data_IF_969986504566
#
_entry.id   IF_969986504566
#
_cell.length_a   1.000
_cell.length_b   1.000
_cell.length_c   1.000
_cell.angle_alpha   90.00
_cell.angle_beta   90.00
_cell.angle_gamma   90.00
#
_symmetry.space_group_name_H-M   'P 1'
#
loop_
_entity.id
_entity.type
_entity.pdbx_description
1 polymer ?
#
# COMPACT_ATOMS: atom_id res chain seq x y z
N UNK A 1 -15.44 2.96 -25.91
CA UNK A 1 -14.60 2.23 -25.03
C UNK A 1 -14.67 0.45 -25.15
N UNK A 2 -15.89 -0.06 -25.45
CA UNK A 2 -16.27 -1.65 -26.48
C UNK A 2 -15.54 -1.80 -27.45
N UNK A 3 -15.39 -1.23 -28.16
CA UNK A 3 -14.57 -1.10 -29.65
C UNK A 3 -13.37 -1.46 -29.81
N UNK A 4 -12.83 -0.35 -28.92
CA UNK A 4 -11.15 0.02 -28.69
C UNK A 4 -10.75 -1.83 -28.30
N UNK A 5 -11.63 -2.10 -27.17
CA UNK A 5 -10.94 -3.32 -26.17
C UNK A 5 -11.12 -4.77 -27.42
N UNK A 6 -11.84 -4.50 -28.27
CA UNK A 6 -12.23 -5.91 -29.25
C UNK A 6 -11.13 -5.80 -30.18
N UNK A 7 -10.42 -4.51 -30.62
CA UNK A 7 -9.86 -4.26 -31.38
C UNK A 7 -7.77 -4.85 -30.99
N UNK A 8 -8.17 -4.17 -29.68
CA UNK A 8 -6.84 -5.17 -29.15
C UNK A 8 -6.76 -6.74 -29.05
N UNK A 9 -7.61 -6.94 -28.41
CA UNK A 9 -7.89 -8.34 -27.91
C UNK A 9 -7.65 -9.36 -29.82
N UNK A 10 -8.12 -8.52 -30.38
CA UNK A 10 -8.07 -9.34 -31.88
C UNK A 10 -6.77 -9.07 -32.72
N UNK A 11 -5.85 -8.02 -31.75
CA UNK A 11 -4.72 -7.97 -33.07
C UNK A 11 -3.36 -8.83 -31.33
N UNK A 12 -3.52 -9.42 -30.80
CA UNK A 12 -3.03 -9.96 -29.73
C UNK A 12 -3.13 -11.16 -29.86
N UNK A 13 -4.25 -11.83 -30.31
CA UNK A 13 -4.50 -13.42 -31.03
C UNK A 13 -3.94 -13.38 -32.24
N UNK A 14 -3.92 -12.12 -32.76
CA UNK A 14 -3.08 -12.07 -34.12
C UNK A 14 -1.73 -12.74 -33.51
N UNK A 15 -0.99 -11.56 -33.27
CA UNK A 15 -0.06 -11.73 -32.76
C UNK A 15 0.62 -12.71 -32.36
N UNK A 16 -0.04 -13.54 -31.24
CA UNK A 16 0.20 -14.82 -30.73
C UNK A 16 0.34 -16.15 -31.30
N UNK A 17 -0.77 -16.27 -32.55
CA UNK A 17 -0.61 -16.79 -33.68
C UNK A 17 0.39 -16.69 -34.73
N UNK A 18 0.87 -15.29 -34.82
CA UNK A 18 1.98 -15.34 -35.71
C UNK A 18 3.24 -15.83 -34.87
N UNK A 19 3.51 -15.71 -33.68
CA UNK A 19 4.38 -16.37 -32.77
C UNK A 19 4.36 -17.87 -32.69
N UNK A 20 3.14 -18.11 -32.94
CA UNK A 20 2.92 -19.92 -33.01
C UNK A 20 3.26 -20.32 -33.98
N UNK A 21 3.87 -19.97 -34.96
CA UNK A 21 4.22 -20.95 -36.45
C UNK A 21 5.12 -22.04 -35.94
N UNK A 22 4.63 -22.62 -36.89
CA UNK A 22 5.61 -24.06 -36.23
C UNK A 22 7.20 -24.28 -36.44
N UNK A 23 7.51 -23.17 -36.62
CA UNK A 23 8.70 -22.91 -36.55
C UNK A 23 9.45 -22.68 -35.48
N UNK A 24 8.67 -21.71 -34.56
CA UNK A 24 8.72 -20.70 -33.46
C UNK A 24 8.31 -22.13 -31.97
N UNK A 25 7.28 -22.96 -32.35
CA UNK A 25 7.29 -24.31 -31.84
C UNK A 25 7.84 -25.11 -31.69
N UNK A 26 9.28 -25.09 -32.92
CA UNK A 26 10.10 -25.91 -33.22
C UNK A 26 11.03 -26.01 -32.45
N UNK A 27 11.41 -24.15 -32.44
CA UNK A 27 12.62 -23.61 -31.98
C UNK A 27 12.49 -24.03 -30.44
N UNK A 28 11.13 -23.70 -29.72
CA UNK A 28 11.09 -23.44 -28.36
C UNK A 28 11.24 -25.23 -27.57
N UNK A 29 10.68 -26.02 -28.57
CA UNK A 29 10.79 -28.02 -28.47
C UNK A 29 12.22 -28.27 -28.01
N UNK A 30 12.71 -27.76 -28.86
CA UNK A 30 14.43 -27.51 -29.23
C UNK A 30 15.55 -27.06 -28.02
N UNK A 31 14.84 -26.10 -27.98
CA UNK A 31 15.86 -25.49 -26.41
C UNK A 31 15.31 -25.60 -25.16
N UNK A 32 14.13 -26.35 -25.38
CA UNK A 32 13.57 -27.45 -23.93
C UNK A 32 14.13 -28.48 -23.76
N UNK A 33 14.31 -29.16 -25.26
CA UNK A 33 14.91 -30.54 -25.38
C UNK A 33 16.50 -30.75 -25.06
N UNK A 34 17.18 -29.60 -25.55
CA UNK A 34 18.61 -29.12 -25.24
C UNK A 34 18.76 -29.00 -23.91
N UNK A 35 18.16 -28.16 -22.68
CA UNK A 35 17.92 -27.88 -21.93
C UNK A 35 17.88 -29.03 -20.84
N UNK A 36 16.60 -29.93 -21.22
CA UNK A 36 16.69 -31.13 -20.17
C UNK A 36 17.89 -32.17 -20.37
N UNK A 37 18.42 -32.34 -22.24
CA UNK A 37 19.83 -32.87 -22.21
C UNK A 37 20.93 -32.48 -21.52
N UNK A 38 21.16 -31.30 -21.15
CA UNK A 38 21.88 -30.68 -20.47
C UNK A 38 21.79 -31.24 -18.97
N UNK A 39 20.61 -31.15 -18.63
CA UNK A 39 20.02 -31.38 -17.26
C UNK A 39 20.70 -32.66 -16.81
N UNK A 40 19.85 -33.75 -17.79
CA UNK A 40 20.06 -35.03 -17.69
C UNK A 40 22.05 -35.43 -17.60
N UNK A 41 22.95 -34.69 -18.55
CA UNK A 41 23.87 -35.00 -18.27
C UNK A 41 24.69 -34.45 -17.63
N UNK A 42 24.15 -33.14 -16.42
CA UNK A 42 24.87 -32.66 -15.73
C UNK A 42 24.54 -33.66 -14.22
N UNK A 43 23.24 -34.21 -14.47
CA UNK A 43 23.27 -35.73 -13.17
C UNK A 43 23.86 -36.97 -13.43
N UNK A 44 23.99 -37.03 -14.65
CA UNK A 44 25.23 -37.79 -14.70
C UNK A 44 26.84 -38.07 -14.65
N UNK A 45 27.09 -36.87 -15.02
CA UNK A 45 28.80 -36.33 -15.45
C UNK A 45 29.09 -35.43 -13.36
N UNK A 46 28.25 -35.17 -13.09
CA UNK A 46 28.36 -34.40 -11.85
C UNK A 46 28.15 -35.32 -10.81
N UNK A 47 28.94 -35.47 -9.45
CA UNK A 47 28.66 -36.65 -8.36
C UNK A 47 27.55 -35.49 -7.76
N UNK A 48 26.74 -36.48 -7.36
CA UNK A 48 25.19 -35.97 -6.34
C UNK A 48 25.87 -34.89 -5.31
N UNK A 49 26.81 -34.89 -4.37
CA UNK A 49 27.42 -34.03 -3.51
C UNK A 49 27.79 -32.90 -4.05
N UNK A 50 28.30 -32.56 -5.18
CA UNK A 50 28.65 -31.29 -5.91
C UNK A 50 27.71 -30.37 -6.23
N UNK A 51 26.41 -31.20 -6.87
CA UNK A 51 25.16 -30.42 -7.07
C UNK A 51 24.24 -30.21 -5.73
N UNK A 52 24.61 -30.67 -4.76
CA UNK A 52 24.21 -30.80 -3.27
C UNK A 52 25.27 -29.22 -3.08
N UNK A 53 25.83 -29.76 -3.02
CA UNK A 53 26.83 -28.22 -2.39
C UNK A 53 26.75 -26.64 -3.17
N UNK A 54 26.70 -26.98 -4.55
CA UNK A 54 26.19 -25.71 -5.63
C UNK A 54 24.83 -25.41 -4.87
N UNK A 55 23.63 -25.99 -4.78
CA UNK A 55 22.29 -25.75 -4.37
C UNK A 55 22.32 -24.96 -2.73
N UNK A 56 23.12 -25.45 -2.09
CA UNK A 56 23.25 -25.05 -0.58
C UNK A 56 24.14 -23.71 -0.85
N UNK A 57 25.47 -23.32 -1.70
CA UNK A 57 25.23 -22.07 -1.60
C UNK A 57 24.68 -20.81 -2.02
N UNK A 58 23.82 -21.47 -3.43
CA UNK A 58 22.86 -20.42 -3.87
C UNK A 58 21.73 -20.70 -2.84
N UNK A 59 21.75 -21.36 -2.09
CA UNK A 59 20.51 -20.71 -0.76
C UNK A 59 21.03 -20.01 -0.08
N UNK A 60 22.22 -19.95 1.04
CA UNK A 60 22.70 -19.47 1.33
C UNK A 60 22.67 -18.23 0.93
N UNK A 61 22.99 -17.75 -0.41
CA UNK A 61 23.31 -16.22 -0.63
C UNK A 61 21.94 -15.66 -0.95
N UNK A 62 20.60 -16.35 -1.51
CA UNK A 62 19.45 -16.38 -2.00
C UNK A 62 18.80 -15.57 -0.15
N UNK A 63 19.13 -16.25 0.81
CA UNK A 63 18.76 -15.72 2.23
C UNK A 63 19.49 -14.55 2.62
N UNK A 64 20.69 -14.38 2.30
CA UNK A 64 21.20 -13.16 2.40
C UNK A 64 21.15 -11.93 1.74
N UNK A 65 20.78 -12.57 0.40
CA UNK A 65 20.07 -11.15 -0.24
C UNK A 65 18.55 -11.00 -0.01
N UNK A 66 17.48 -12.19 0.48
CA UNK A 66 16.55 -11.65 0.93
C UNK A 66 16.72 -10.74 2.23
N UNK A 67 17.41 -11.39 2.93
CA UNK A 67 17.91 -10.62 4.36
C UNK A 67 17.80 -9.07 4.22
N UNK A 68 18.50 -8.76 2.89
CA UNK A 68 19.46 -7.67 2.66
C UNK A 68 18.05 -6.65 2.41
N UNK A 69 17.20 -7.45 1.38
CA UNK A 69 15.89 -6.81 0.57
C UNK A 69 15.06 -6.49 1.87
N UNK A 70 14.80 -7.24 3.18
CA UNK A 70 14.09 -7.13 3.76
C UNK A 70 14.30 -5.62 4.71
N UNK A 71 15.76 -5.88 5.11
CA UNK A 71 16.45 -4.98 6.04
C UNK A 71 16.02 -3.30 5.12
N UNK A 72 16.37 -3.10 3.91
CA UNK A 72 16.68 -1.84 3.38
C UNK A 72 15.16 -1.67 3.09
N UNK A 73 13.89 -2.31 3.00
CA UNK A 73 12.57 -2.41 2.31
C UNK A 73 11.61 -2.40 3.81
N UNK A 74 11.98 -2.95 4.71
CA UNK A 74 11.23 -3.04 6.08
C UNK A 74 11.52 -2.59 7.46
N UNK A 75 12.87 -1.64 7.29
CA UNK A 75 13.36 -0.54 8.14
C UNK A 75 12.11 0.81 7.72
N UNK A 76 12.22 1.02 6.30
CA UNK A 76 11.19 2.27 5.97
C UNK A 76 9.95 2.17 6.70
N UNK A 77 9.50 0.84 6.52
CA UNK A 77 7.71 0.04 6.34
C UNK A 77 7.60 0.46 8.38
N UNK A 78 8.68 0.10 8.82
CA UNK A 78 8.33 -0.14 10.46
C UNK A 78 8.44 1.15 10.82
N UNK A 79 9.55 2.21 10.45
CA UNK A 79 9.77 3.35 10.81
C UNK A 79 8.40 4.51 10.56
N UNK A 80 7.69 3.91 9.31
CA UNK A 80 6.40 4.85 9.36
C UNK A 80 5.31 3.75 9.71
N UNK A 81 5.23 2.62 9.90
CA UNK A 81 4.23 1.87 10.95
C UNK A 81 4.45 2.53 12.83
N UNK A 82 5.26 2.61 13.36
CA UNK A 82 5.93 3.05 14.38
C UNK A 82 5.31 4.61 14.54
N UNK A 83 5.59 5.62 13.21
CA UNK A 83 5.29 7.31 13.87
C UNK A 83 3.87 7.19 13.44
N UNK A 84 2.98 5.98 13.07
CA UNK A 84 1.51 5.86 12.11
C UNK A 84 0.59 5.52 13.98
N UNK A 85 1.65 4.37 14.54
CA UNK A 85 0.99 4.12 16.19
C UNK A 85 1.08 5.13 16.97
N UNK A 86 2.06 6.24 16.82
CA UNK A 86 2.43 7.21 17.98
C UNK A 86 0.87 8.24 18.08
N UNK A 87 1.21 8.53 16.77
CA UNK A 87 -0.01 9.76 15.99
C UNK A 87 -1.12 8.88 16.49
N UNK A 88 -1.04 7.82 16.23
CA UNK A 88 -2.74 6.97 16.66
C UNK A 88 -3.01 7.45 18.38
N UNK A 89 -1.73 7.11 19.04
CA UNK A 89 -2.31 6.88 20.15
C UNK A 89 -2.55 8.99 20.74
N UNK A 90 -1.46 8.83 20.70
CA UNK A 90 -1.50 10.62 20.38
C UNK A 90 -3.17 11.11 20.26
N UNK A 91 -3.21 11.42 18.68
CA UNK A 91 -4.73 11.61 19.05
C UNK A 91 -6.42 10.96 19.73
N UNK A 92 -5.97 9.97 19.84
CA UNK A 92 -6.75 8.76 20.75
C UNK A 92 -6.93 9.79 22.19
N UNK A 93 -5.35 10.03 22.65
CA UNK A 93 -5.87 10.19 24.26
C UNK A 93 -6.44 11.85 24.62
N UNK A 94 -5.81 12.70 23.59
CA UNK A 94 -6.07 13.94 23.08
C UNK A 94 -7.93 14.16 23.04
N UNK A 95 -8.00 13.14 22.16
CA UNK A 95 -9.64 13.45 21.87
C UNK A 95 -10.90 12.06 22.12
N UNK A 96 -9.97 11.20 23.04
CA UNK A 96 -10.94 10.52 23.29
C UNK A 96 -12.59 10.02 22.92
N UNK A 97 -13.12 9.04 22.48
CA UNK A 97 -14.60 9.01 22.40
C UNK A 97 -15.30 9.11 22.84
N UNK A 98 -15.00 8.77 24.64
CA UNK A 98 -15.79 9.28 25.35
C UNK A 98 -16.37 10.51 25.68
N UNK A 99 -15.89 10.93 25.25
CA UNK A 99 -15.93 12.89 25.07
C UNK A 99 -16.50 13.45 24.45
N UNK A 100 -17.08 12.69 23.01
CA UNK A 100 -17.49 13.14 22.00
C UNK A 100 -19.28 13.93 22.09
N UNK A 101 -18.89 15.27 21.32
CA UNK A 101 -20.15 15.59 21.37
C UNK A 101 -19.97 16.90 22.75
N UNK A 102 -19.15 16.53 23.60
CA UNK A 102 -18.77 17.72 24.71
C UNK A 102 -17.67 18.44 24.74
N UNK A 103 -16.25 17.51 24.84
CA UNK A 103 -15.20 18.34 23.95
C UNK A 103 -14.65 18.69 22.76
N UNK A 104 -15.19 17.71 21.99
CA UNK A 104 -15.04 18.31 20.35
C UNK A 104 -16.61 17.47 19.76
N UNK A 105 -16.47 17.76 18.00
CA UNK A 105 -17.58 17.21 17.62
C UNK A 105 -16.79 16.90 16.52
N UNK A 106 -17.19 16.37 15.20
CA UNK A 106 -16.90 15.95 13.45
C UNK A 106 -17.86 17.44 13.42
N UNK A 107 -17.58 17.79 12.14
CA UNK A 107 -18.29 18.87 11.50
C UNK A 107 -17.91 18.54 9.86
N UNK A 108 -18.25 19.46 9.21
CA UNK A 108 -18.43 19.41 7.84
C UNK A 108 -19.15 21.06 7.04
N UNK A 109 -18.35 21.42 6.39
CA UNK A 109 -19.15 22.30 5.31
C UNK A 109 -19.61 21.91 4.50
N UNK A 110 -21.22 23.01 4.33
CA UNK A 110 -22.24 22.64 3.43
C UNK A 110 -21.55 22.93 2.50
N UNK A 111 -20.52 23.49 1.82
CA UNK A 111 -20.53 24.09 0.45
C UNK A 111 -19.23 22.95 0.39
N UNK A 112 -18.57 22.65 0.77
CA UNK A 112 -17.29 21.86 0.62
C UNK A 112 -17.38 20.63 1.07
N UNK A 113 -18.80 19.45 0.61
CA UNK A 113 -18.99 18.02 0.95
C UNK A 113 -17.59 17.10 0.78
N UNK A 114 -17.38 16.85 1.86
CA UNK A 114 -15.97 15.43 1.75
C UNK A 114 -14.74 15.81 2.47
N UNK A 115 -15.10 17.27 2.60
CA UNK A 115 -13.33 17.46 3.59
C UNK A 115 -14.37 17.25 5.25
N UNK A 116 -13.22 16.79 5.87
CA UNK A 116 -13.94 16.58 7.75
C UNK A 116 -13.02 16.94 8.52
N UNK A 117 -13.79 17.66 9.36
CA UNK A 117 -12.62 18.68 10.57
C UNK A 117 -13.32 17.86 11.69
N UNK A 118 -12.47 17.93 12.98
CA UNK A 118 -12.78 17.80 14.44
C UNK A 118 -12.63 19.56 14.55
N UNK A 119 -13.62 19.96 15.66
CA UNK A 119 -13.99 20.91 16.30
C UNK A 119 -13.94 20.33 17.17
N UNK A 120 -12.27 21.46 18.16
CA UNK A 120 -12.49 21.24 19.36
C UNK A 120 -13.55 22.07 20.10
N UNK A 121 -13.84 21.93 21.11
CA UNK A 121 -15.10 22.63 21.76
C UNK A 121 -14.33 23.83 23.02
N UNK A 122 -13.22 23.11 23.60
CA UNK A 122 -12.35 23.94 24.38
C UNK A 122 -11.34 24.70 23.88
N UNK A 123 -10.67 24.66 22.87
CA UNK A 123 -9.65 25.51 22.43
C UNK A 123 -10.16 26.13 21.15
N UNK A 124 -11.47 26.11 20.45
CA UNK A 124 -12.59 26.53 19.42
C UNK A 124 -11.96 26.51 18.26
N UNK A 125 -10.42 25.34 17.82
CA UNK A 125 -9.87 25.22 16.60
C UNK A 125 -10.92 24.42 15.78
N UNK A 126 -10.81 24.26 14.33
CA UNK A 126 -10.89 23.45 13.65
C UNK A 126 -9.83 22.74 13.20
N UNK A 127 -9.79 21.34 13.43
CA UNK A 127 -8.42 20.32 12.77
C UNK A 127 -8.81 19.71 11.31
N UNK A 128 -8.38 20.06 10.54
CA UNK A 128 -8.58 18.96 9.09
C UNK A 128 -8.24 17.90 9.18
N UNK A 129 -9.16 17.02 9.19
CA UNK A 129 -8.60 15.12 9.63
C UNK A 129 -8.44 15.34 7.64
N UNK A 130 -7.65 14.58 7.52
CA UNK A 130 -6.70 14.37 6.30
C UNK A 130 -7.29 13.79 5.25
N UNK A 131 -7.73 12.63 5.63
CA UNK A 131 -8.45 11.50 4.97
C UNK A 131 -9.42 10.63 5.65
N UNK A 132 -10.23 10.12 5.33
CA UNK A 132 -10.75 9.20 6.11
C UNK A 132 -10.35 7.87 6.65
N UNK A 133 -9.43 7.60 6.02
CA UNK A 133 -8.85 6.42 6.40
C UNK A 133 -8.04 6.79 7.94
N UNK A 134 -7.60 8.26 8.19
CA UNK A 134 -7.69 8.82 9.76
C UNK A 134 -8.99 8.84 10.29
N UNK A 135 -9.46 8.87 10.28
CA UNK A 135 -10.82 8.45 10.87
C UNK A 135 -11.22 7.02 11.16
N UNK A 136 -11.03 6.60 10.43
CA UNK A 136 -11.35 4.68 10.48
C UNK A 136 -9.89 4.38 11.82
N UNK A 137 -9.28 4.82 11.76
CA UNK A 137 -7.46 4.73 13.02
C UNK A 137 -7.68 5.29 13.78
N UNK A 138 -8.75 6.55 14.00
CA UNK A 138 -8.95 6.91 15.26
C UNK A 138 -10.57 6.39 15.68
N UNK A 139 -11.32 5.39 15.06
CA UNK A 139 -12.19 5.29 15.79
C UNK A 139 -13.55 6.01 15.88
N UNK A 140 -13.54 7.32 14.84
CA UNK A 140 -14.19 8.40 14.63
C UNK A 140 -15.12 7.79 13.57
N UNK A 141 -15.69 6.72 12.92
CA UNK A 141 -16.21 6.73 11.83
C UNK A 141 -17.57 6.18 12.78
N UNK A 142 -18.13 6.27 13.65
CA UNK A 142 -19.37 6.12 14.14
C UNK A 142 -20.22 7.74 14.53
N UNK A 143 -19.56 8.64 14.53
CA UNK A 143 -19.43 9.46 15.03
C UNK A 143 -20.15 10.91 14.36
N UNK A 144 -21.54 11.01 14.57
CA UNK A 144 -22.26 12.42 13.59
C UNK A 144 -22.14 13.26 13.36
N UNK A 145 -21.53 13.67 12.22
CA UNK A 145 -20.82 14.54 11.35
C UNK A 145 -21.75 15.83 11.19
N UNK A 146 -21.63 16.62 11.78
CA UNK A 146 -22.40 18.37 12.12
C UNK A 146 -22.15 18.78 10.96
N UNK A 147 -23.24 19.36 10.04
CA UNK A 147 -23.16 20.20 9.32
C UNK A 147 -23.31 21.42 9.06
N UNK A 148 -22.14 22.44 9.21
CA UNK A 148 -22.30 23.93 9.25
C UNK A 148 -22.76 24.55 8.04
N UNK A 149 -23.66 26.05 8.20
CA UNK A 149 -23.59 26.92 7.37
C UNK A 149 -22.02 27.79 7.06
N UNK A 150 -21.71 27.76 5.51
CA UNK A 150 -20.47 28.24 5.47
C UNK A 150 -19.63 29.56 6.13
N UNK A 151 -20.52 30.68 6.78
CA UNK A 151 -20.74 31.49 7.67
C UNK A 151 -19.88 30.88 9.18
N UNK A 152 -21.09 29.98 9.91
CA UNK A 152 -20.25 29.23 10.47
C UNK A 152 -19.30 28.22 10.59
N UNK A 153 -19.13 27.90 9.82
CA UNK A 153 -17.67 26.85 9.55
C UNK A 153 -16.43 27.47 9.48
N UNK A 154 -16.53 28.92 8.72
CA UNK A 154 -15.24 29.60 8.49
C UNK A 154 -15.05 30.72 9.67
N UNK A 155 -15.98 30.95 10.09
CA UNK A 155 -15.69 31.87 11.74
C UNK A 155 -14.93 30.81 13.01
N UNK A 156 -14.83 29.82 12.57
CA UNK A 156 -13.86 29.10 13.77
C UNK A 156 -12.56 29.06 13.17
N UNK A 157 -11.61 29.40 13.94
CA UNK A 157 -10.11 29.09 14.13
C UNK A 157 -9.55 28.21 13.41
N UNK A 158 -8.46 28.02 12.27
CA UNK A 158 -7.55 26.61 12.23
C UNK A 158 -6.90 26.74 13.09
N UNK A 159 -6.87 25.25 13.10
CA UNK A 159 -5.95 24.61 14.20
C UNK A 159 -5.07 23.41 13.18
N UNK A 160 -3.87 22.93 14.16
CA UNK A 160 -3.29 22.35 13.09
C UNK A 160 -3.96 20.67 12.42
N UNK A 161 -3.04 20.15 11.38
CA UNK A 161 -4.27 18.95 10.27
C UNK A 161 -4.11 17.74 11.08
N UNK A 162 -4.68 17.17 11.65
CA UNK A 162 -4.97 15.67 11.87
C UNK A 162 -4.82 14.59 11.24
N UNK A 163 -3.26 14.08 11.22
CA UNK A 163 -2.81 13.10 10.35
C UNK A 163 -2.26 11.78 10.99
N UNK A 164 -2.81 10.42 10.99
CA UNK A 164 -2.32 9.35 11.36
C UNK A 164 -0.84 8.70 10.60
N UNK A 165 -0.68 9.46 9.26
CA UNK A 165 0.36 9.46 8.75
C UNK A 165 1.67 10.37 8.51
N UNK A 166 2.71 10.14 8.53
CA UNK A 166 4.18 11.53 8.35
C UNK A 166 4.16 11.95 9.65
N UNK A 167 5.48 12.44 9.78
CA UNK A 167 6.11 12.78 11.02
C UNK A 167 4.79 13.51 11.76
N UNK A 168 4.61 13.61 13.03
CA UNK A 168 3.94 14.60 14.05
C UNK A 168 4.85 15.70 13.74
N UNK A 169 5.07 16.80 13.42
CA UNK A 169 5.53 18.02 13.28
C UNK A 169 6.44 18.18 14.91
N UNK A 170 7.45 17.89 15.08
CA UNK A 170 7.98 18.66 16.24
C UNK A 170 8.69 20.04 15.92
#
# INVERSE_FOLDING_TARGET
>A
MRNFLKQIIKKALVLGKRFLSKEVRGSLVFIFSILGLIFILLHLLLPLALVNALSDNFYKVAIGVAALITAYFGSSYFREELSRKKSIEHYRTKYPPNVHGVKYRIIESETQPGAIYLHDLETLHKHHIWNMKTVYDLGWQSFERVRLSSQDFDSILIGDPIRTRGELGE
#
